data_IF_726614537268
#
_entry.id   IF_726614537268
#
_cell.length_a   1.000
_cell.length_b   1.000
_cell.length_c   1.000
_cell.angle_alpha   90.00
_cell.angle_beta   90.00
_cell.angle_gamma   90.00
#
_symmetry.space_group_name_H-M   'P 1'
#
loop_
_entity.id
_entity.type
_entity.pdbx_description
1 polymer ?
#
# COMPACT_ATOMS: atom_id res chain seq x y z
N UNK A 1 -54.43 -41.12 2.76
CA UNK A 1 -52.85 -41.70 2.49
C UNK A 1 -51.91 -40.32 2.40
N UNK A 2 -51.25 -40.57 3.52
CA UNK A 2 -49.86 -39.22 3.41
C UNK A 2 -48.86 -39.80 3.41
N UNK A 3 -48.15 -38.88 1.95
CA UNK A 3 -46.59 -39.06 1.32
C UNK A 3 -46.00 -38.54 1.82
N UNK A 4 -45.05 -38.96 2.37
CA UNK A 4 -43.87 -38.55 3.34
C UNK A 4 -42.87 -38.03 2.41
N UNK A 5 -41.96 -37.33 2.04
CA UNK A 5 -41.47 -36.98 1.20
C UNK A 5 -40.55 -36.18 2.07
N UNK A 6 -39.00 -37.40 1.93
CA UNK A 6 -38.05 -36.90 2.77
C UNK A 6 -37.31 -37.29 1.25
N UNK A 7 -36.12 -35.64 1.14
CA UNK A 7 -35.30 -35.25 0.60
C UNK A 7 -34.15 -35.26 1.34
N UNK A 8 -32.68 -36.53 0.75
CA UNK A 8 -31.86 -36.47 1.70
C UNK A 8 -30.48 -36.69 0.67
N UNK A 9 -29.62 -35.30 0.36
CA UNK A 9 -29.50 -34.69 1.54
C UNK A 9 -30.72 -33.09 1.51
N UNK A 10 -30.55 -32.79 2.75
CA UNK A 10 -31.43 -31.44 3.26
C UNK A 10 -30.93 -30.49 2.54
N UNK A 11 -31.82 -29.81 1.54
CA UNK A 11 -31.63 -28.91 0.23
C UNK A 11 -30.89 -27.32 0.95
N UNK A 12 -31.66 -27.54 2.08
CA UNK A 12 -31.77 -26.16 2.87
C UNK A 12 -30.10 -26.03 3.72
N UNK A 13 -29.85 -26.92 3.96
CA UNK A 13 -28.36 -27.50 4.69
C UNK A 13 -27.55 -27.56 3.57
N UNK A 14 -27.36 -27.99 2.60
CA UNK A 14 -26.54 -27.68 1.82
C UNK A 14 -26.20 -26.52 0.69
N UNK A 15 -27.19 -25.65 0.61
CA UNK A 15 -27.18 -23.95 0.34
C UNK A 15 -26.37 -23.30 1.53
N UNK A 16 -26.81 -23.67 2.60
CA UNK A 16 -26.26 -23.01 3.54
C UNK A 16 -24.85 -23.21 3.81
N UNK A 17 -24.46 -24.30 3.29
CA UNK A 17 -22.93 -24.55 3.14
C UNK A 17 -21.91 -23.95 2.68
N UNK A 18 -23.06 -24.05 0.85
CA UNK A 18 -22.29 -23.18 -0.11
C UNK A 18 -22.32 -21.94 -0.08
N UNK A 19 -22.95 -21.40 0.58
CA UNK A 19 -22.80 -20.26 0.80
C UNK A 19 -22.27 -19.65 2.36
N UNK A 20 -22.05 -20.20 3.44
CA UNK A 20 -20.33 -20.32 3.77
C UNK A 20 -18.88 -20.63 2.90
N UNK A 21 -19.13 -21.70 2.11
CA UNK A 21 -18.02 -21.89 1.25
C UNK A 21 -17.53 -20.79 0.50
N UNK A 22 -18.69 -20.10 0.12
CA UNK A 22 -18.62 -19.21 -1.29
C UNK A 22 -17.77 -17.94 0.00
N UNK A 23 -18.89 -17.27 1.00
CA UNK A 23 -18.34 -16.03 1.86
C UNK A 23 -16.25 -16.31 2.42
N UNK A 24 -16.35 -17.93 2.68
CA UNK A 24 -14.34 -18.07 2.82
C UNK A 24 -13.72 -17.66 1.72
N UNK A 25 -14.03 -18.30 0.39
CA UNK A 25 -13.44 -18.14 -0.63
C UNK A 25 -13.18 -16.56 -1.00
N UNK A 26 -14.28 -16.09 -1.03
CA UNK A 26 -14.67 -14.60 -1.61
C UNK A 26 -13.34 -13.60 -0.57
N UNK A 27 -13.49 -13.81 0.79
CA UNK A 27 -13.06 -13.40 1.82
C UNK A 27 -10.92 -13.41 1.86
N UNK A 28 -11.13 -14.66 1.47
CA UNK A 28 -9.49 -14.82 1.68
C UNK A 28 -8.95 -14.86 0.31
N UNK A 29 -9.89 -14.85 -0.90
CA UNK A 29 -9.01 -14.37 -2.12
C UNK A 29 -9.09 -12.40 -2.06
N UNK A 30 -10.23 -11.70 -1.17
CA UNK A 30 -9.76 -10.16 -1.24
C UNK A 30 -8.47 -10.16 -0.16
N UNK A 31 -8.30 -10.87 1.20
CA UNK A 31 -7.33 -10.71 1.85
C UNK A 31 -5.58 -11.24 1.65
N UNK A 32 -5.72 -12.10 0.18
CA UNK A 32 -4.66 -12.35 -0.40
C UNK A 32 -4.33 -11.18 -1.53
N UNK A 33 -5.23 -10.95 -1.94
CA UNK A 33 -5.44 -9.89 -3.24
C UNK A 33 -4.52 -8.18 -2.54
N UNK A 34 -5.55 -7.93 -1.61
CA UNK A 34 -4.73 -6.73 -0.73
C UNK A 34 -3.13 -7.15 -0.12
N UNK A 35 -3.22 -8.09 0.20
CA UNK A 35 -1.66 -8.13 0.83
C UNK A 35 -0.68 -8.29 -0.94
N UNK A 36 -1.13 -9.27 -1.66
CA UNK A 36 -0.31 -9.02 -3.02
C UNK A 36 -0.32 -8.06 -3.43
N UNK A 37 -1.05 -6.97 -3.26
CA UNK A 37 -0.74 -5.92 -4.36
C UNK A 37 -0.22 -4.95 -3.42
N UNK A 38 -0.66 -4.63 -1.85
CA UNK A 38 0.37 -4.18 -1.16
C UNK A 38 2.33 -4.26 -0.97
N UNK A 39 2.09 -5.49 -1.36
CA UNK A 39 3.65 -6.42 -1.81
C UNK A 39 4.24 -5.77 -2.71
N UNK A 40 3.72 -5.90 -3.90
CA UNK A 40 3.89 -5.66 -5.17
C UNK A 40 4.26 -3.93 -5.13
N UNK A 41 3.82 -3.10 -4.91
CA UNK A 41 3.54 -1.94 -4.61
C UNK A 41 5.19 -1.62 -4.19
N UNK A 42 5.22 -2.04 -2.82
CA UNK A 42 6.53 -1.51 -1.80
C UNK A 42 7.98 -2.04 -2.95
N UNK A 43 7.54 -3.35 -3.17
CA UNK A 43 8.60 -3.42 -4.25
C UNK A 43 8.95 -2.87 -5.25
N UNK A 44 8.05 -2.63 -6.38
CA UNK A 44 8.29 -1.30 -6.98
C UNK A 44 8.76 -0.26 -6.41
N UNK A 45 7.97 0.53 -5.64
CA UNK A 45 8.86 1.58 -5.02
C UNK A 45 10.47 1.20 -4.44
N UNK A 46 10.37 0.10 -4.20
CA UNK A 46 12.29 -0.06 -3.54
C UNK A 46 13.31 -0.42 -4.62
N UNK A 47 12.35 -1.23 -5.90
CA UNK A 47 13.02 -1.40 -7.23
C UNK A 47 13.15 -0.05 -8.11
N UNK A 48 12.65 1.19 -7.91
CA UNK A 48 12.52 2.32 -8.44
C UNK A 48 13.68 3.60 -7.28
N UNK A 49 14.72 2.61 -6.44
CA UNK A 49 15.45 3.58 -5.59
C UNK A 49 15.13 4.38 -4.62
N UNK A 50 13.64 4.56 -4.60
CA UNK A 50 13.15 5.42 -3.41
C UNK A 50 12.85 4.71 -2.47
N UNK A 51 13.82 3.82 -1.82
CA UNK A 51 13.88 3.45 -0.50
C UNK A 51 12.64 2.78 0.54
N UNK A 52 12.96 1.94 1.00
CA UNK A 52 12.54 1.35 2.08
C UNK A 52 11.28 2.46 2.98
N UNK A 53 11.46 3.54 3.14
CA UNK A 53 10.67 3.58 4.61
C UNK A 53 9.63 4.40 3.57
N UNK A 54 9.78 4.90 2.06
CA UNK A 54 9.02 5.45 1.38
C UNK A 54 8.10 4.03 1.26
N UNK A 55 8.85 2.99 0.72
CA UNK A 55 7.61 1.52 0.69
C UNK A 55 6.51 1.30 1.58
N UNK A 56 7.14 1.40 2.55
CA UNK A 56 6.64 1.25 4.32
C UNK A 56 5.77 2.48 4.36
N UNK A 57 5.28 3.03 3.35
CA UNK A 57 4.09 4.22 3.20
C UNK A 57 2.53 3.40 2.76
N UNK A 58 2.99 2.51 2.41
CA UNK A 58 2.25 1.49 1.67
C UNK A 58 1.27 0.62 2.60
N UNK A 59 -0.05 0.91 3.06
CA UNK A 59 -0.66 0.36 3.99
C UNK A 59 -1.63 -0.26 3.01
N UNK A 60 -2.50 -1.68 3.89
CA UNK A 60 -3.48 -2.45 3.73
C UNK A 60 -4.60 -2.98 4.95
N UNK A 61 -6.04 -2.88 4.43
CA UNK A 61 -7.12 -3.31 5.41
C UNK A 61 -8.07 -4.14 4.22
N UNK A 62 -8.44 -5.28 5.15
CA UNK A 62 -9.74 -6.53 4.58
C UNK A 62 -10.77 -5.76 5.39
N UNK A 63 -11.79 -5.87 4.83
CA UNK A 63 -13.38 -6.04 5.60
C UNK A 63 -14.51 -7.48 4.93
N UNK A 64 -14.40 -7.75 5.66
CA UNK A 64 -15.05 -7.21 7.11
C UNK A 64 -13.79 -7.67 7.64
N UNK A 65 -13.26 -7.07 9.11
CA UNK A 65 -12.51 -7.60 9.65
C UNK A 65 -12.24 -8.58 10.56
N UNK A 66 -13.62 -9.47 11.02
CA UNK A 66 -13.63 -10.38 11.69
C UNK A 66 -15.45 -11.15 10.78
N UNK A 67 -15.19 -12.48 10.56
CA UNK A 67 -15.90 -12.79 10.27
C UNK A 67 -15.58 -13.28 8.32
N UNK A 68 -16.27 -14.08 8.20
CA UNK A 68 -16.53 -13.96 6.73
C UNK A 68 -18.10 -13.18 5.39
N UNK A 69 -17.82 -12.69 4.22
CA UNK A 69 -18.78 -12.37 3.60
C UNK A 69 -18.48 -12.56 2.13
N UNK A 70 -19.58 -12.25 1.61
CA UNK A 70 -19.63 -12.27 0.02
C UNK A 70 -19.30 -11.01 -0.25
N UNK A 71 -19.20 -9.86 0.60
CA UNK A 71 -19.35 -8.47 -0.15
C UNK A 71 -17.36 -8.16 0.66
N UNK A 72 -16.82 -9.11 1.09
CA UNK A 72 -15.47 -9.06 1.69
C UNK A 72 -14.70 -8.01 0.34
N UNK A 73 -14.06 -6.88 1.15
CA UNK A 73 -13.21 -5.83 -0.39
C UNK A 73 -11.76 -5.80 0.94
N UNK A 74 -11.09 -5.49 0.09
CA UNK A 74 -9.52 -5.16 0.46
C UNK A 74 -9.15 -4.01 -0.23
N UNK A 75 -8.38 -3.15 0.60
CA UNK A 75 -8.27 -1.58 0.34
C UNK A 75 -6.51 -1.62 0.42
N UNK A 76 -6.16 -1.00 -0.55
CA UNK A 76 -4.69 -0.32 -0.18
C UNK A 76 -4.57 1.29 -0.30
N UNK A 77 -3.62 1.40 0.22
CA UNK A 77 -3.11 2.77 0.29
C UNK A 77 -1.51 3.29 0.35
N UNK A 78 -1.59 4.45 0.05
CA UNK A 78 -0.42 5.11 1.27
C UNK A 78 -1.00 5.85 1.72
N UNK A 79 0.01 6.46 2.81
CA UNK A 79 0.03 7.12 3.87
C UNK A 79 1.26 8.36 3.30
N UNK A 80 1.69 8.57 2.17
CA UNK A 80 2.98 9.57 1.62
C UNK A 80 2.10 9.65 -0.13
N UNK A 81 0.62 10.04 -0.21
CA UNK A 81 0.37 10.30 -1.93
C UNK A 81 0.91 11.34 -2.65
N UNK A 82 1.23 12.22 -2.25
CA UNK A 82 1.90 13.34 -2.72
C UNK A 82 2.87 13.10 -2.98
N UNK A 83 4.16 12.31 -2.50
CA UNK A 83 5.26 11.95 -2.61
C UNK A 83 5.07 10.98 -3.77
N UNK A 84 4.10 9.80 -3.72
CA UNK A 84 4.57 9.06 -4.78
C UNK A 84 4.06 8.97 -5.87
N UNK A 85 3.09 10.61 -6.09
CA UNK A 85 2.06 10.80 -7.20
C UNK A 85 3.38 12.03 -7.92
N UNK A 86 3.88 12.64 -7.12
CA UNK A 86 5.47 13.48 -7.65
C UNK A 86 6.46 12.49 -8.18
N UNK A 87 6.17 11.19 -8.39
CA UNK A 87 7.31 10.14 -8.37
C UNK A 87 6.18 9.76 -10.09
N UNK A 88 5.07 9.44 -9.98
CA UNK A 88 4.45 9.00 -10.57
C UNK A 88 4.45 9.88 -12.04
N UNK A 89 4.26 11.23 -11.16
CA UNK A 89 3.45 12.11 -12.82
C UNK A 89 4.74 13.63 -13.24
N UNK A 90 5.81 13.08 -12.36
CA UNK A 90 6.95 13.86 -12.63
C UNK A 90 6.79 15.36 -12.29
N UNK A 91 5.91 16.00 -11.59
CA UNK A 91 5.40 17.05 -11.39
C UNK A 91 6.61 18.63 -11.02
N UNK A 92 6.75 19.39 -12.30
CA UNK A 92 7.85 20.80 -11.93
C UNK A 92 7.96 21.30 -10.83
N UNK A 93 8.78 20.82 -9.92
CA UNK A 93 8.89 21.78 -8.29
C UNK A 93 9.47 23.42 -8.86
N UNK A 94 8.78 23.93 -8.50
CA UNK A 94 9.02 25.54 -8.58
C UNK A 94 9.34 26.24 -7.07
N UNK A 95 10.04 26.95 -6.54
CA UNK A 95 10.29 27.88 -5.83
C UNK A 95 9.34 28.73 -5.76
N UNK A 96 8.69 29.06 -4.24
CA UNK A 96 7.38 29.63 -3.89
C UNK A 96 8.32 31.03 -4.46
N UNK A 97 9.51 31.42 -3.62
CA UNK A 97 10.57 32.72 -3.15
C UNK A 97 11.91 32.77 -4.13
N UNK A 98 11.12 32.17 -5.47
CA UNK A 98 12.31 32.24 -6.59
C UNK A 98 13.97 31.65 -5.76
N UNK A 99 14.39 30.99 -5.11
CA UNK A 99 15.30 30.28 -4.47
C UNK A 99 15.59 29.32 -5.64
N UNK A 100 16.75 28.83 -5.94
CA UNK A 100 17.13 27.95 -6.59
C UNK A 100 17.30 26.57 -5.79
N UNK A 101 16.76 25.50 -6.24
CA UNK A 101 16.82 24.00 -5.71
C UNK A 101 18.18 23.52 -5.68
N UNK A 102 19.14 23.47 -4.33
CA UNK A 102 20.31 23.70 -4.05
C UNK A 102 20.15 22.22 -3.99
N UNK A 103 20.95 21.11 -4.85
CA UNK A 103 20.92 19.87 -4.73
C UNK A 103 22.34 19.30 -4.19
N UNK A 104 22.43 18.58 -3.28
CA UNK A 104 24.57 18.66 -2.75
C UNK A 104 24.90 17.34 -3.76
N UNK A 105 25.66 17.64 -4.79
CA UNK A 105 26.90 16.60 -5.34
C UNK A 105 27.37 15.54 -4.42
N UNK A 106 28.02 14.59 -4.86
CA UNK A 106 28.78 13.76 -3.80
C UNK A 106 30.23 14.70 -3.41
N UNK A 107 30.38 15.77 -4.13
CA UNK A 107 31.70 16.32 -4.03
C UNK A 107 31.35 17.59 -2.93
N UNK A 108 30.30 17.45 -2.63
CA UNK A 108 30.02 18.17 -1.39
C UNK A 108 30.16 17.87 -0.11
N UNK A 109 30.25 16.49 -0.19
CA UNK A 109 30.52 15.53 0.80
C UNK A 109 29.46 15.24 1.64
N UNK A 110 29.69 14.88 3.15
CA UNK A 110 28.48 14.88 3.93
C UNK A 110 28.60 15.80 5.52
N UNK A 111 27.02 16.01 6.04
CA UNK A 111 27.07 16.90 6.94
C UNK A 111 27.87 16.33 8.41
N UNK A 112 28.25 17.23 9.12
CA UNK A 112 28.80 16.74 10.45
C UNK A 112 27.63 15.75 11.36
N UNK A 113 26.76 15.76 10.38
CA UNK A 113 25.57 14.64 11.64
C UNK A 113 25.55 13.50 10.78
N UNK A 114 26.60 12.97 9.60
CA UNK A 114 26.41 11.83 9.03
C UNK A 114 25.07 12.31 7.93
N UNK A 115 24.11 12.82 7.62
CA UNK A 115 23.48 12.92 6.44
C UNK A 115 23.99 14.12 5.37
N UNK A 116 22.80 14.40 4.33
CA UNK A 116 23.27 15.30 2.98
C UNK A 116 23.36 16.68 3.91
N UNK A 117 24.76 17.12 3.20
CA UNK A 117 24.94 18.53 3.87
C UNK A 117 23.57 19.29 3.00
N UNK A 118 23.32 20.28 4.06
CA UNK A 118 22.43 21.76 3.73
C UNK A 118 23.44 23.15 3.01
N UNK A 119 22.65 23.44 2.49
CA UNK A 119 23.04 24.94 2.12
C UNK A 119 23.70 25.49 2.77
N UNK A 120 22.62 25.99 3.83
CA UNK A 120 23.88 26.75 5.00
C UNK A 120 25.08 26.07 5.78
N UNK A 121 25.27 24.93 5.97
CA UNK A 121 26.24 24.48 6.40
C UNK A 121 27.43 24.07 5.49
N UNK A 122 27.28 23.93 4.01
CA UNK A 122 28.36 24.09 3.02
C UNK A 122 28.71 25.26 3.18
N UNK A 123 27.76 26.65 2.96
CA UNK A 123 28.38 28.19 3.00
C UNK A 123 29.00 28.14 4.44
N UNK A 124 28.79 27.32 5.53
CA UNK A 124 29.55 27.85 6.60
C UNK A 124 30.83 27.28 6.49
N UNK A 125 31.52 26.21 5.39
CA UNK A 125 32.46 25.29 5.75
C UNK A 125 33.11 26.07 4.61
N UNK A 126 33.05 26.58 3.33
CA UNK A 126 33.41 27.28 2.31
C UNK A 126 33.87 28.53 2.60
N UNK A 127 33.10 29.20 3.31
CA UNK A 127 33.89 30.61 4.00
C UNK A 127 32.53 31.65 3.36
#
# INVERSE_FOLDING_TARGET
MKLKLAIDPDIVALMAAEVAAGERAVSTAMREAGTGLKSSWRTQITGAGLGTRLANSIRSASFPKSGESLNAAALVWSNAPVIIGAHDSGPLIRSKNGFWLAIPTPAAGKSTRGGRITPGEWERRTG
#
